data_IF_121479425807
#
_entry.id   IF_121479425807
#
_cell.length_a   1.000
_cell.length_b   1.000
_cell.length_c   1.000
_cell.angle_alpha   90.00
_cell.angle_beta   90.00
_cell.angle_gamma   90.00
#
_symmetry.space_group_name_H-M   'P 1'
#
loop_
_entity.id
_entity.type
_entity.pdbx_description
1 polymer ?
#
# COMPACT_ATOMS: atom_id res chain seq x y z
N UNK A 1 20.27 -18.69 -11.39
CA UNK A 1 20.54 -17.90 -10.15
C UNK A 1 20.58 -16.37 -10.51
N UNK A 2 20.96 -15.59 -11.26
CA UNK A 2 20.49 -13.77 -11.38
C UNK A 2 19.57 -13.55 -10.84
N UNK A 3 18.27 -13.65 -11.20
CA UNK A 3 17.33 -13.14 -10.78
C UNK A 3 16.97 -12.58 -9.63
N UNK A 4 17.71 -13.18 -8.43
CA UNK A 4 17.24 -12.62 -7.16
C UNK A 4 18.38 -11.91 -6.89
N UNK A 5 20.01 -11.72 -7.84
CA UNK A 5 20.51 -10.52 -7.92
C UNK A 5 20.31 -9.38 -8.13
N UNK A 6 19.54 -9.06 -8.98
CA UNK A 6 19.39 -7.99 -9.40
C UNK A 6 17.88 -6.98 -8.73
N UNK A 7 17.21 -8.26 -7.78
CA UNK A 7 16.05 -7.68 -7.00
C UNK A 7 16.79 -7.38 -5.42
N UNK A 8 17.91 -8.24 -4.89
CA UNK A 8 18.50 -7.59 -4.00
C UNK A 8 19.20 -6.40 -4.27
N UNK A 9 19.62 -5.93 -5.34
CA UNK A 9 20.36 -5.20 -6.16
C UNK A 9 19.87 -3.64 -6.17
N UNK A 10 18.04 -3.79 -6.17
CA UNK A 10 17.20 -2.47 -6.02
C UNK A 10 16.70 -2.39 -4.60
N UNK A 11 17.11 -2.90 -3.67
CA UNK A 11 17.53 -3.10 -2.63
C UNK A 11 15.63 -3.57 -1.78
N UNK A 12 15.69 -4.71 -2.20
CA UNK A 12 14.58 -5.95 -2.17
C UNK A 12 14.95 -7.06 -2.16
N UNK A 13 13.87 -7.93 -1.30
CA UNK A 13 14.49 -9.31 -0.93
C UNK A 13 13.03 -9.95 -1.05
N UNK A 14 13.35 -10.67 -2.15
CA UNK A 14 12.38 -11.51 -2.70
C UNK A 14 11.76 -12.81 -2.14
N UNK A 15 10.57 -13.21 -2.00
CA UNK A 15 10.33 -14.78 -1.53
C UNK A 15 9.11 -15.18 -2.53
N UNK A 16 9.18 -16.80 -2.40
CA UNK A 16 8.40 -17.28 -3.37
C UNK A 16 7.55 -17.96 -2.16
N UNK A 17 6.50 -18.47 -3.13
CA UNK A 17 4.80 -19.08 -2.19
C UNK A 17 5.16 -20.00 -1.54
N UNK A 18 6.04 -20.36 -1.40
CA UNK A 18 6.86 -22.17 -0.88
C UNK A 18 7.78 -21.28 0.27
N UNK A 19 8.28 -20.03 0.20
CA UNK A 19 9.50 -19.49 1.64
C UNK A 19 8.48 -18.73 2.68
N UNK A 20 9.42 -19.12 3.90
CA UNK A 20 9.14 -18.16 4.49
C UNK A 20 9.61 -16.71 4.70
N UNK A 21 9.38 -15.56 4.80
CA UNK A 21 9.72 -14.67 5.01
C UNK A 21 10.27 -13.84 6.27
N UNK A 22 10.07 -14.68 7.42
CA UNK A 22 9.87 -14.50 8.59
C UNK A 22 9.67 -13.41 9.37
N UNK A 23 8.45 -12.54 8.57
CA UNK A 23 7.91 -11.24 8.91
C UNK A 23 6.95 -11.63 9.72
N UNK A 24 6.85 -11.85 10.89
CA UNK A 24 5.79 -11.93 11.24
C UNK A 24 4.74 -10.58 11.09
N UNK A 25 3.51 -10.85 10.33
CA UNK A 25 2.18 -9.88 10.13
C UNK A 25 2.32 -10.25 8.58
N UNK A 26 3.03 -10.78 7.78
CA UNK A 26 3.09 -10.70 6.30
C UNK A 26 2.41 -11.47 5.96
N UNK A 27 0.93 -10.65 5.14
CA UNK A 27 -0.33 -11.21 4.74
C UNK A 27 -0.33 -12.03 3.75
N UNK A 28 1.24 -12.12 2.78
CA UNK A 28 0.90 -12.68 1.52
C UNK A 28 2.43 -14.19 1.56
N UNK A 29 2.76 -14.45 3.29
CA UNK A 29 3.28 -15.17 3.52
C UNK A 29 3.02 -16.53 3.26
N UNK A 30 3.40 -17.80 2.44
CA UNK A 30 3.62 -18.81 1.94
C UNK A 30 2.04 -18.76 0.86
N UNK A 31 1.80 -17.59 0.57
CA UNK A 31 0.37 -17.58 -0.32
C UNK A 31 0.54 -17.18 -1.63
N UNK A 32 1.84 -16.29 -1.41
CA UNK A 32 2.35 -16.04 -3.44
C UNK A 32 3.44 -15.38 -3.05
N UNK A 33 4.34 -15.05 -4.53
CA UNK A 33 5.71 -14.52 -4.68
C UNK A 33 5.34 -13.20 -3.93
N UNK A 34 6.01 -12.35 -3.16
CA UNK A 34 6.01 -11.33 -3.32
C UNK A 34 7.60 -10.77 -2.52
N UNK A 35 7.52 -9.32 -2.24
CA UNK A 35 8.95 -8.71 -2.34
C UNK A 35 8.85 -7.35 -1.22
N UNK A 36 9.76 -7.93 -0.20
CA UNK A 36 10.18 -6.94 0.58
C UNK A 36 11.19 -5.77 0.70
N UNK A 37 11.18 -4.48 0.97
CA UNK A 37 12.09 -3.00 0.85
C UNK A 37 12.99 -3.92 1.69
N UNK A 38 14.12 -3.27 1.80
CA UNK A 38 15.30 -3.73 2.75
C UNK A 38 15.99 -2.31 3.04
N UNK A 39 15.02 -0.82 2.72
CA UNK A 39 15.38 0.50 3.23
C UNK A 39 15.24 -0.07 4.82
N UNK A 40 15.90 0.80 5.46
CA UNK A 40 15.69 1.26 6.83
C UNK A 40 14.71 1.79 6.89
N UNK A 41 13.36 1.40 7.84
CA UNK A 41 12.49 2.72 8.58
C UNK A 41 11.02 2.23 7.42
N UNK A 42 11.10 1.41 5.99
CA UNK A 42 10.37 0.96 5.28
C UNK A 42 10.00 -0.48 5.51
N UNK A 43 9.17 -0.73 5.88
CA UNK A 43 8.45 -2.20 6.10
C UNK A 43 7.59 -2.90 4.81
N UNK A 44 7.18 -1.95 3.69
CA UNK A 44 6.27 -1.94 2.10
C UNK A 44 6.84 -3.29 1.97
N UNK A 45 6.07 -4.21 1.71
CA UNK A 45 5.48 -5.73 0.91
C UNK A 45 4.60 -5.23 -0.66
N UNK A 46 5.38 -5.74 -1.41
CA UNK A 46 4.81 -5.67 -2.73
C UNK A 46 4.80 -6.21 -3.37
N UNK A 47 3.78 -6.82 -4.21
CA UNK A 47 3.85 -8.69 -4.96
C UNK A 47 4.18 -8.64 -6.86
N UNK A 48 4.65 -7.79 -7.16
CA UNK A 48 4.68 -7.65 -8.83
C UNK A 48 5.92 -6.13 -8.40
N UNK A 49 6.85 -6.78 -9.78
CA UNK A 49 7.66 -5.71 -10.35
C UNK A 49 7.51 -4.38 -10.51
N UNK A 50 5.83 -3.98 -11.19
CA UNK A 50 5.76 -2.48 -11.33
C UNK A 50 5.22 -1.71 -10.01
N UNK A 51 5.06 -2.49 -8.83
CA UNK A 51 4.86 -1.64 -7.57
C UNK A 51 6.42 -1.69 -6.70
N UNK A 52 7.41 -2.37 -7.24
CA UNK A 52 8.70 -2.20 -6.92
C UNK A 52 9.02 -0.98 -7.71
N UNK A 53 9.17 -0.81 -8.69
CA UNK A 53 9.50 0.18 -9.45
C UNK A 53 8.92 1.55 -8.62
N UNK A 54 7.50 1.62 -8.56
CA UNK A 54 6.88 2.52 -8.12
C UNK A 54 7.43 2.95 -6.81
N UNK A 55 7.74 1.85 -5.92
CA UNK A 55 8.23 2.44 -4.38
C UNK A 55 9.13 2.74 -4.86
N UNK A 56 10.55 1.84 -5.56
CA UNK A 56 11.98 2.53 -5.49
C UNK A 56 11.73 3.85 -5.53
N UNK A 57 10.92 4.39 -6.44
CA UNK A 57 10.71 5.75 -6.82
C UNK A 57 10.48 6.97 -5.75
N UNK A 58 9.55 5.88 -5.12
CA UNK A 58 9.48 7.26 -3.68
C UNK A 58 10.54 7.68 -2.61
N UNK A 59 11.31 6.36 -2.18
CA UNK A 59 12.53 6.91 -2.07
C UNK A 59 13.38 7.56 -2.25
N UNK A 60 13.99 7.34 -3.72
CA UNK A 60 14.97 8.44 -4.00
C UNK A 60 14.07 10.25 -4.02
N UNK A 61 12.75 10.57 -3.45
CA UNK A 61 12.50 11.15 -3.81
C UNK A 61 11.89 11.75 -2.29
N UNK A 62 12.20 10.87 -1.32
CA UNK A 62 11.88 11.53 -0.27
C UNK A 62 13.54 11.14 0.50
N UNK A 63 14.33 10.75 -0.07
CA UNK A 63 15.79 10.99 1.01
C UNK A 63 15.85 12.59 0.85
N UNK A 64 15.75 13.15 -0.12
CA UNK A 64 15.75 14.69 -0.05
C UNK A 64 15.20 15.65 1.24
N UNK A 65 14.30 14.89 1.60
CA UNK A 65 13.23 15.90 2.90
C UNK A 65 13.27 15.12 4.03
N UNK A 66 13.91 15.22 4.61
CA UNK A 66 13.75 15.18 6.43
C UNK A 66 13.00 13.80 7.21
N UNK A 67 13.99 13.37 8.20
CA UNK A 67 13.15 11.95 8.90
C UNK A 67 12.02 11.58 9.15
N UNK A 68 11.37 10.83 8.91
CA UNK A 68 10.23 10.74 9.57
C UNK A 68 10.07 10.08 10.72
N UNK A 69 9.71 11.06 12.06
CA UNK A 69 9.96 10.50 12.94
C UNK A 69 8.76 8.88 13.47
N UNK A 70 9.76 8.34 13.82
CA UNK A 70 8.80 6.74 13.73
C UNK A 70 7.42 6.91 15.07
N UNK A 71 6.80 7.63 14.80
CA UNK A 71 5.07 6.88 15.41
C UNK A 71 4.69 5.83 14.88
N UNK A 72 4.62 4.36 15.43
CA UNK A 72 4.10 3.66 14.99
C UNK A 72 2.11 3.80 14.93
N UNK A 73 1.45 4.20 13.81
CA UNK A 73 0.21 4.14 13.14
C UNK A 73 0.37 2.99 12.71
N UNK A 74 -0.42 2.18 13.32
CA UNK A 74 -1.31 0.95 12.52
C UNK A 74 -1.58 0.88 10.97
N UNK A 75 -0.72 0.35 10.38
CA UNK A 75 -1.56 0.34 8.78
C UNK A 75 -2.85 -0.72 8.88
N UNK A 76 -3.91 -0.42 9.21
CA UNK A 76 -5.36 -1.41 8.98
C UNK A 76 -5.89 -0.82 8.21
N UNK A 77 -5.82 -1.09 6.67
CA UNK A 77 -6.45 -0.72 5.71
C UNK A 77 -6.07 -1.61 4.57
N UNK A 78 -6.44 -2.14 3.57
CA UNK A 78 -7.41 -1.93 2.55
C UNK A 78 -8.63 -3.14 2.82
N UNK A 79 -9.91 -3.47 2.49
CA UNK A 79 -10.92 -3.20 1.79
C UNK A 79 -11.67 -5.07 1.24
N UNK A 80 -12.58 -5.30 1.64
CA UNK A 80 -13.90 -5.44 0.56
C UNK A 80 -15.31 -5.43 0.94
N UNK A 81 -15.98 -4.95 0.64
CA UNK A 81 -17.86 -5.35 0.47
C UNK A 81 -18.91 -4.90 1.67
N UNK A 82 -19.34 -4.20 0.90
CA UNK A 82 -20.84 -3.90 2.40
C UNK A 82 -21.17 -2.28 1.42
N UNK A 83 -21.65 -2.63 0.33
CA UNK A 83 -22.69 -1.33 -0.55
C UNK A 83 -24.01 -1.82 -0.11
N UNK A 84 -24.90 -1.30 0.61
CA UNK A 84 -26.15 -0.73 0.14
C UNK A 84 -26.83 -0.18 1.63
N UNK A 85 -27.30 1.31 1.61
CA UNK A 85 -27.98 1.73 2.89
C UNK A 85 -27.90 3.34 2.63
N UNK A 86 -28.60 3.82 1.53
CA UNK A 86 -28.42 5.22 1.47
C UNK A 86 -28.88 5.67 2.80
N UNK A 87 -28.31 7.02 2.96
CA UNK A 87 -29.85 7.87 4.27
C UNK A 87 -29.40 8.96 2.72
N UNK A 88 -30.54 9.64 2.47
CA UNK A 88 -30.49 10.78 2.09
C UNK A 88 -31.22 11.67 3.05
N UNK A 89 -30.08 13.20 2.90
CA UNK A 89 -30.62 14.03 4.17
C UNK A 89 -31.40 15.01 2.80
N UNK A 90 -32.40 15.18 3.50
CA UNK A 90 -33.26 16.28 2.51
C UNK A 90 -33.02 17.49 3.12
N UNK A 91 -33.24 18.50 2.50
CA UNK A 91 -33.54 20.25 2.50
C UNK A 91 -34.37 20.45 1.36
N UNK A 92 -35.42 21.14 2.27
CA UNK A 92 -36.02 22.61 1.41
C UNK A 92 -37.00 22.80 0.44
N UNK A 93 -37.89 23.49 0.73
CA UNK A 93 -39.27 24.07 -0.31
C UNK A 93 -39.08 24.98 -1.33
N UNK A 94 -39.37 24.78 -2.67
CA UNK A 94 -39.16 25.88 -3.28
C UNK A 94 -40.79 26.28 -3.79
N UNK A 95 -40.36 27.51 -3.64
CA UNK A 95 -41.11 28.60 -3.73
C UNK A 95 -41.31 29.22 -5.11
N UNK A 96 -42.23 28.78 -5.62
CA UNK A 96 -42.56 28.65 -7.22
C UNK A 96 -43.64 30.33 -6.99
N UNK A 97 -42.80 31.31 -7.41
CA UNK A 97 -43.65 32.28 -8.32
C UNK A 97 -44.37 32.28 -9.27
N UNK A 98 -45.25 33.08 -9.27
CA UNK A 98 -46.35 33.58 -10.64
C UNK A 98 -47.41 34.61 -10.23
N UNK A 99 -46.80 35.55 -11.64
CA UNK A 99 -47.76 36.66 -11.34
C UNK A 99 -48.66 36.59 -13.25
N UNK A 100 -49.46 36.92 -12.94
CA UNK A 100 -50.52 36.70 -13.64
C UNK A 100 -51.59 36.14 -14.06
#
# INVERSE_FOLDING_TARGET
>A
HGKQDVISAAGFCQFSSSVDCEVPDCKYKLKCSHFHCTFPECKHTVVGMSQMDSHKRKHEKQERGELPSVSPKQEGMHHLTGNIGAVAPSPMSISTSSPG
#
